data_IF_685298312810
#
_entry.id   IF_685298312810
#
_cell.length_a   1.000
_cell.length_b   1.000
_cell.length_c   1.000
_cell.angle_alpha   90.00
_cell.angle_beta   90.00
_cell.angle_gamma   90.00
#
_symmetry.space_group_name_H-M   'P 1'
#
loop_
_entity.id
_entity.type
_entity.pdbx_description
1 polymer ?
#
# COMPACT_ATOMS: atom_id res chain seq x y z
N UNK A 1 -0.11 18.22 12.53
CA UNK A 1 -0.43 17.02 12.61
C UNK A 1 0.52 16.84 13.52
N UNK A 2 0.45 15.92 14.54
CA UNK A 2 0.96 15.85 15.72
C UNK A 2 1.74 14.30 14.93
N UNK A 3 3.18 14.57 16.15
CA UNK A 3 3.92 13.65 15.90
C UNK A 3 3.44 12.07 16.01
N UNK A 4 1.92 11.73 16.88
CA UNK A 4 1.41 10.82 17.07
C UNK A 4 1.20 10.35 15.90
N UNK A 5 0.04 11.28 15.44
CA UNK A 5 -1.22 10.96 14.35
C UNK A 5 -0.30 10.75 13.04
N UNK A 6 1.12 11.15 13.08
CA UNK A 6 2.00 10.95 11.83
C UNK A 6 2.62 9.46 12.04
N UNK A 7 2.99 8.57 12.98
CA UNK A 7 3.13 7.42 13.14
C UNK A 7 2.16 6.72 13.35
N UNK A 8 1.17 7.23 13.47
CA UNK A 8 -0.72 5.97 13.50
C UNK A 8 -0.41 5.92 11.92
N UNK A 9 -0.91 7.01 11.30
CA UNK A 9 -0.48 6.48 10.21
C UNK A 9 0.91 6.30 8.82
N UNK A 10 1.37 6.29 9.20
CA UNK A 10 2.51 5.18 8.97
C UNK A 10 1.96 4.01 9.10
N UNK A 11 1.71 3.77 10.17
CA UNK A 11 1.33 2.20 10.57
C UNK A 11 -0.13 1.69 9.82
N UNK A 12 -0.82 2.59 9.84
CA UNK A 12 -1.68 2.16 8.61
C UNK A 12 -1.12 1.93 7.08
N UNK A 13 -0.45 2.77 6.79
CA UNK A 13 0.19 2.58 5.07
C UNK A 13 1.22 1.47 5.53
N UNK A 14 1.73 0.99 6.42
CA UNK A 14 2.28 0.05 6.52
C UNK A 14 1.66 -1.50 6.06
N UNK A 15 0.59 -1.71 7.26
CA UNK A 15 -0.36 -2.21 6.96
C UNK A 15 -0.83 -2.66 5.36
N UNK A 16 -1.09 -1.30 4.57
CA UNK A 16 -1.84 -1.75 3.12
C UNK A 16 -0.95 -1.81 2.31
N UNK A 17 0.44 -1.57 2.33
CA UNK A 17 1.59 -2.38 1.84
C UNK A 17 1.53 -3.71 1.69
N UNK A 18 2.01 -3.62 2.95
CA UNK A 18 2.02 -5.52 2.87
C UNK A 18 0.74 -5.89 2.63
N UNK A 19 -0.42 -5.77 2.77
CA UNK A 19 -1.77 -6.52 2.21
C UNK A 19 -1.57 -6.46 0.41
N UNK A 20 -1.11 -5.06 0.20
CA UNK A 20 -0.57 -4.92 -1.43
C UNK A 20 0.32 -6.01 -2.00
N UNK A 21 1.13 -6.40 -1.11
CA UNK A 21 2.42 -7.45 -1.52
C UNK A 21 1.82 -8.63 -1.45
N UNK A 22 0.81 -9.37 -0.49
CA UNK A 22 0.05 -10.39 -0.40
C UNK A 22 -0.89 -10.60 -1.98
N UNK A 23 -1.35 -9.80 -2.28
CA UNK A 23 -2.39 -9.71 -3.08
C UNK A 23 -1.44 -10.11 -4.17
N UNK A 24 -1.02 -9.02 -4.85
CA UNK A 24 0.09 -9.35 -5.55
C UNK A 24 0.81 -10.92 -5.93
N UNK A 25 1.53 -11.09 -4.92
CA UNK A 25 2.10 -12.06 -4.61
C UNK A 25 0.92 -13.64 -4.83
N UNK A 26 -0.67 -13.16 -4.48
CA UNK A 26 -1.28 -14.15 -5.08
C UNK A 26 -2.06 -14.36 -6.18
N UNK A 27 -1.95 -13.06 -6.91
CA UNK A 27 -1.84 -13.30 -8.40
C UNK A 27 -0.85 -13.59 -9.06
N UNK A 28 0.45 -13.38 -8.71
CA UNK A 28 1.63 -14.35 -9.33
C UNK A 28 2.08 -15.90 -9.17
N UNK A 29 1.40 -16.18 -8.35
CA UNK A 29 1.63 -17.60 -7.57
C UNK A 29 1.12 -18.72 -7.81
N UNK A 30 -0.12 -18.56 -8.83
CA UNK A 30 -1.13 -19.25 -8.94
C UNK A 30 -1.70 -20.20 -7.85
N UNK A 31 -1.68 -19.47 -6.61
CA UNK A 31 -2.27 -20.08 -5.35
C UNK A 31 -3.44 -20.10 -5.13
N UNK A 32 -4.16 -19.69 -6.21
CA UNK A 32 -5.92 -19.71 -6.21
C UNK A 32 -5.88 -20.24 -7.86
N UNK A 33 -7.05 -20.95 -7.85
CA UNK A 33 -7.50 -21.90 -8.84
C UNK A 33 -7.54 -21.28 -10.10
N UNK A 34 -6.60 -21.65 -11.44
CA UNK A 34 -6.73 -21.10 -12.67
C UNK A 34 -7.90 -20.17 -12.97
N UNK A 35 -8.26 -19.24 -13.62
CA UNK A 35 -9.35 -18.63 -13.64
C UNK A 35 -9.63 -17.84 -12.51
N UNK A 36 -9.51 -17.93 -11.39
CA UNK A 36 -10.19 -17.83 -9.76
C UNK A 36 -9.51 -15.78 -9.85
N UNK A 37 -8.47 -15.61 -10.30
CA UNK A 37 -8.40 -13.78 -9.95
C UNK A 37 -9.17 -12.91 -11.34
N UNK A 38 -9.16 -13.63 -12.50
CA UNK A 38 -9.82 -13.54 -13.88
C UNK A 38 -11.54 -13.12 -13.45
N UNK A 39 -12.65 -14.25 -12.75
CA UNK A 39 -13.36 -14.19 -11.84
C UNK A 39 -13.70 -12.64 -11.03
N UNK A 40 -13.08 -12.93 -10.16
CA UNK A 40 -12.62 -11.87 -9.07
C UNK A 40 -12.66 -10.87 -9.45
N UNK A 41 -11.96 -10.28 -10.99
CA UNK A 41 -11.69 -9.05 -11.23
C UNK A 41 -12.82 -8.97 -12.26
N UNK A 42 -13.88 -9.88 -13.07
CA UNK A 42 -15.13 -9.68 -13.42
C UNK A 42 -15.93 -9.26 -12.52
N UNK A 43 -16.33 -9.92 -11.63
CA UNK A 43 -17.05 -10.24 -10.43
C UNK A 43 -17.06 -8.27 -10.02
N UNK A 44 -15.85 -7.85 -9.50
CA UNK A 44 -15.56 -6.93 -8.78
C UNK A 44 -15.64 -5.61 -9.44
N UNK A 45 -16.16 -5.46 -11.13
CA UNK A 45 -16.10 -4.59 -12.05
C UNK A 45 -14.72 -3.96 -11.97
N UNK A 46 -13.77 -4.45 -11.54
CA UNK A 46 -12.44 -3.39 -11.59
C UNK A 46 -11.80 -3.50 -13.13
N UNK A 47 -11.68 -2.60 -13.66
CA UNK A 47 -11.00 -1.64 -14.50
C UNK A 47 -9.17 -2.19 -15.12
N UNK A 48 -8.99 -2.53 -13.94
CA UNK A 48 -7.49 -2.75 -13.63
C UNK A 48 -7.12 -3.98 -12.86
N UNK A 49 -6.15 -4.94 -13.60
CA UNK A 49 -5.77 -6.23 -13.20
C UNK A 49 -5.54 -5.68 -11.87
N UNK A 50 -6.24 -7.07 -10.80
CA UNK A 50 -5.88 -6.52 -9.13
C UNK A 50 -4.24 -6.40 -8.89
N UNK A 51 -3.63 -7.13 -9.81
CA UNK A 51 -2.01 -7.12 -9.94
C UNK A 51 -1.48 -5.92 -9.49
N UNK A 52 -1.95 -5.14 -10.56
CA UNK A 52 -1.54 -4.00 -11.11
C UNK A 52 -2.15 -3.26 -10.06
N UNK A 53 -3.78 -3.03 -9.33
CA UNK A 53 -3.77 -2.20 -8.50
C UNK A 53 -2.93 -2.31 -7.07
N UNK A 54 -3.07 -3.54 -6.87
CA UNK A 54 -2.14 -3.95 -5.81
C UNK A 54 -0.50 -3.09 -5.96
N UNK A 55 0.15 -3.06 -6.69
CA UNK A 55 1.40 -2.65 -7.12
C UNK A 55 1.17 -0.92 -7.29
N UNK A 56 0.14 -0.56 -7.84
CA UNK A 56 -0.02 1.06 -7.24
C UNK A 56 -0.13 1.54 -6.00
N UNK A 57 -1.26 0.86 -5.31
CA UNK A 57 -1.28 0.69 -3.94
C UNK A 57 -0.27 0.82 -3.12
N UNK A 58 0.08 -0.39 -3.18
CA UNK A 58 1.86 -0.64 -2.46
C UNK A 58 2.81 0.68 -2.75
N UNK A 59 3.31 1.10 -3.78
CA UNK A 59 3.86 2.05 -4.39
C UNK A 59 3.11 3.38 -3.90
N UNK A 60 2.21 3.52 -3.85
CA UNK A 60 1.92 5.22 -2.92
C UNK A 60 2.15 5.12 -1.65
N UNK A 61 1.36 4.06 -0.95
CA UNK A 61 1.43 3.25 0.46
C UNK A 61 3.36 3.59 0.84
N UNK A 62 4.22 3.54 0.26
CA UNK A 62 5.51 3.29 0.35
C UNK A 62 5.78 4.85 0.14
N UNK A 63 5.40 5.53 -0.47
CA UNK A 63 5.81 7.16 -1.35
C UNK A 63 5.41 7.85 0.13
N UNK A 64 4.23 7.47 0.40
CA UNK A 64 3.48 8.41 1.55
C UNK A 64 4.18 8.04 2.57
N UNK A 65 4.45 6.92 3.23
CA UNK A 65 5.35 6.36 4.07
C UNK A 65 6.41 7.38 4.65
N UNK A 66 7.73 7.23 3.30
CA UNK A 66 8.85 8.31 3.15
C UNK A 66 8.49 9.87 3.29
N UNK A 67 7.02 10.24 2.65
CA UNK A 67 7.28 11.76 2.68
C UNK A 67 6.38 12.10 4.48
N UNK A 68 5.96 11.33 4.92
CA UNK A 68 5.77 11.28 6.35
C UNK A 68 7.04 11.24 7.12
N UNK A 69 7.80 10.28 7.14
CA UNK A 69 8.43 9.65 7.81
C UNK A 69 9.62 11.36 7.59
N UNK A 70 9.93 11.92 6.67
CA UNK A 70 10.53 12.84 5.96
C UNK A 70 10.01 14.07 6.93
N UNK A 71 8.71 14.58 6.67
CA UNK A 71 8.07 15.67 7.83
C UNK A 71 8.47 15.31 9.17
N UNK A 72 8.52 14.66 9.86
CA UNK A 72 8.54 14.37 11.38
C UNK A 72 10.08 14.48 11.67
N UNK A 73 11.44 14.13 10.38
CA UNK A 73 12.68 14.01 10.84
C UNK A 73 13.19 15.78 10.69
N UNK A 74 12.39 16.08 9.48
CA UNK A 74 12.73 17.74 9.58
C UNK A 74 11.73 18.62 10.23
N UNK A 75 11.12 17.96 11.18
CA UNK A 75 10.45 18.92 11.68
C UNK A 75 10.85 18.97 13.08
N UNK A 76 11.95 18.77 13.83
CA UNK A 76 12.89 19.28 14.75
C UNK A 76 14.44 20.02 14.71
N UNK A 77 14.36 20.78 13.30
CA UNK A 77 15.82 21.15 12.98
C UNK A 77 15.19 23.17 13.05
N UNK A 78 14.86 23.75 14.65
CA UNK A 78 14.91 24.52 14.51
C UNK A 78 15.32 24.56 16.36
N UNK A 79 16.85 24.85 16.59
CA UNK A 79 16.85 25.18 17.90
C UNK A 79 16.99 26.60 17.57
N UNK A 80 16.34 27.60 18.03
CA UNK A 80 17.02 28.94 18.48
C UNK A 80 16.56 28.63 20.21
#
# INVERSE_FOLDING_TARGET
MKVKEAKEKINHLKQLYDNAVKIQNCCLNNKISEGTVDDLEEKSGINTSLRIFATCVGTLAAGEMKRISNIIDNADVNID
#
